data_IF_944254078607
#
_entry.id   IF_944254078607
#
_cell.length_a   1.000
_cell.length_b   1.000
_cell.length_c   1.000
_cell.angle_alpha   90.00
_cell.angle_beta   90.00
_cell.angle_gamma   90.00
#
_symmetry.space_group_name_H-M   'P 1'
#
loop_
_entity.id
_entity.type
_entity.pdbx_description
1 polymer ?
#
# COMPACT_ATOMS: atom_id res chain seq x y z
N UNK A 1 -9.26 -3.82 -2.23
CA UNK A 1 -9.90 -2.41 -3.05
C UNK A 1 -9.26 -2.18 -4.04
N UNK A 2 -7.52 -1.64 -3.46
CA UNK A 2 -6.48 -0.85 -3.91
C UNK A 2 -6.20 -1.17 -5.82
N UNK A 3 -6.28 -2.45 -5.71
CA UNK A 3 -6.21 -3.15 -7.45
C UNK A 3 -7.45 -2.29 -8.06
N UNK A 4 -8.62 -2.43 -7.84
CA UNK A 4 -10.05 -2.41 -8.35
C UNK A 4 -10.34 -0.84 -8.45
N UNK A 5 -9.58 0.09 -7.60
CA UNK A 5 -9.39 1.41 -7.86
C UNK A 5 -8.63 1.65 -8.42
N UNK A 6 -7.51 1.35 -8.71
CA UNK A 6 -6.40 2.16 -9.19
C UNK A 6 -6.23 1.69 -10.49
N UNK A 7 -7.06 0.22 -11.33
CA UNK A 7 -7.13 -0.27 -12.61
C UNK A 7 -7.93 0.02 -13.46
N UNK A 8 -9.81 -0.24 -12.78
CA UNK A 8 -10.86 0.10 -13.77
C UNK A 8 -11.37 1.73 -13.00
N UNK A 9 -10.99 1.93 -11.97
CA UNK A 9 -11.19 3.28 -11.40
C UNK A 9 -10.41 4.62 -11.35
N UNK A 10 -9.49 4.36 -12.06
CA UNK A 10 -8.18 5.18 -11.87
C UNK A 10 -8.12 6.88 -12.65
N UNK A 11 -9.61 6.62 -12.95
CA UNK A 11 -10.35 8.20 -13.41
C UNK A 11 -10.51 9.09 -12.27
N UNK A 12 -11.57 8.51 -11.70
CA UNK A 12 -12.16 8.79 -10.26
C UNK A 12 -10.88 8.62 -9.47
N UNK A 13 -10.08 7.88 -9.14
CA UNK A 13 -9.49 8.35 -7.95
C UNK A 13 -8.15 9.19 -8.18
N UNK A 14 -7.79 9.30 -9.15
CA UNK A 14 -7.07 10.45 -9.83
C UNK A 14 -7.69 11.80 -9.69
N UNK A 15 -9.26 12.10 -9.97
CA UNK A 15 -9.59 13.14 -9.26
C UNK A 15 -9.59 13.25 -7.79
N UNK A 16 -9.47 12.55 -7.52
CA UNK A 16 -9.75 12.25 -5.71
C UNK A 16 -8.42 12.87 -5.29
N UNK A 17 -7.43 12.89 -5.81
CA UNK A 17 -6.18 12.63 -5.15
C UNK A 17 -5.25 14.07 -5.80
N UNK A 18 -5.97 14.68 -6.92
CA UNK A 18 -5.99 15.95 -7.54
C UNK A 18 -5.19 15.66 -8.71
N UNK A 19 -4.87 14.66 -9.00
CA UNK A 19 -3.71 13.88 -9.87
C UNK A 19 -4.32 13.56 -11.35
N UNK A 20 -4.95 13.94 -11.94
CA UNK A 20 -5.70 13.94 -13.13
C UNK A 20 -4.33 13.69 -14.07
N UNK A 21 -3.90 12.71 -14.90
CA UNK A 21 -3.05 12.71 -15.86
C UNK A 21 -3.57 11.77 -17.03
N UNK A 22 -2.16 12.26 -17.98
CA UNK A 22 -3.16 11.75 -19.25
C UNK A 22 -2.96 10.46 -19.35
N UNK A 23 -1.78 10.06 -18.83
CA UNK A 23 -1.83 8.90 -19.15
C UNK A 23 -1.21 8.13 -17.49
N UNK A 24 -2.29 7.10 -17.47
CA UNK A 24 -2.41 6.05 -15.79
C UNK A 24 -1.39 5.11 -15.47
N UNK A 25 -0.46 4.58 -16.28
CA UNK A 25 0.63 4.15 -16.01
C UNK A 25 0.83 3.48 -15.10
N UNK A 26 1.33 4.43 -13.81
CA UNK A 26 2.12 4.60 -12.85
C UNK A 26 0.93 4.05 -11.77
N UNK A 27 -0.24 4.26 -11.67
CA UNK A 27 -1.60 4.23 -11.04
C UNK A 27 -1.65 2.56 -11.20
N UNK A 28 -1.53 2.04 -12.35
CA UNK A 28 -1.98 0.93 -13.02
C UNK A 28 -0.65 -0.06 -12.61
N UNK A 29 0.38 -0.29 -12.62
CA UNK A 29 1.67 -0.01 -11.69
C UNK A 29 1.80 -0.61 -10.49
N UNK A 30 0.83 0.87 -9.67
CA UNK A 30 0.59 0.62 -7.96
C UNK A 30 -0.48 -0.71 -7.78
N UNK A 31 -1.80 -0.46 -8.75
CA UNK A 31 -2.87 -1.93 -8.72
C UNK A 31 -2.40 -3.10 -8.99
N UNK A 32 -1.42 -3.57 -9.98
CA UNK A 32 -0.81 -4.78 -10.08
C UNK A 32 0.26 -4.97 -9.08
N UNK A 33 0.91 -4.09 -8.76
CA UNK A 33 1.45 -4.20 -7.07
C UNK A 33 0.72 -4.82 -5.80
N UNK A 34 -0.45 -4.19 -5.99
CA UNK A 34 -1.40 -4.57 -4.85
C UNK A 34 -1.84 -5.84 -5.19
N UNK A 35 -2.40 -6.41 -6.06
CA UNK A 35 -3.25 -7.63 -6.76
C UNK A 35 -1.69 -8.79 -6.32
N UNK A 36 -0.71 -8.54 -6.63
CA UNK A 36 0.21 -9.19 -6.47
C UNK A 36 0.28 -9.70 -5.04
N UNK A 37 0.42 -8.50 -4.13
CA UNK A 37 0.43 -9.11 -2.29
C UNK A 37 -0.77 -9.91 -2.44
N UNK A 38 -2.23 -9.66 -2.50
CA UNK A 38 -3.17 -9.73 -2.52
C UNK A 38 -3.51 -10.92 -3.10
N UNK A 39 -2.88 -11.26 -4.19
CA UNK A 39 -2.71 -12.94 -4.97
C UNK A 39 -1.71 -13.64 -3.76
N UNK A 40 -0.81 -13.41 -3.57
CA UNK A 40 0.17 -14.27 -2.55
C UNK A 40 -0.32 -14.36 -1.17
N UNK A 41 -0.80 -13.70 -0.98
CA UNK A 41 -1.87 -13.75 0.87
C UNK A 41 -2.33 -14.60 0.87
N UNK A 42 -3.68 -14.92 -0.61
CA UNK A 42 -4.22 -15.85 -0.91
C UNK A 42 -3.84 -16.96 -1.46
N UNK A 43 -2.88 -17.26 -1.62
CA UNK A 43 -1.85 -18.63 -1.84
C UNK A 43 -1.35 -19.12 -0.69
N UNK A 44 -0.75 -18.16 -0.11
CA UNK A 44 -0.18 -18.67 1.16
C UNK A 44 -1.15 -19.60 2.32
N UNK A 45 -2.67 -18.98 2.42
CA UNK A 45 -3.53 -19.47 3.30
C UNK A 45 -4.10 -19.92 2.98
N UNK A 46 -4.65 -20.39 0.96
CA UNK A 46 -5.19 -21.18 1.02
C UNK A 46 -4.69 -22.54 0.50
N UNK A 47 -3.44 -22.11 0.40
CA UNK A 47 -2.78 -24.07 0.26
C UNK A 47 -1.88 -24.22 1.92
N UNK A 48 -2.15 -23.27 2.80
CA UNK A 48 -1.66 -23.51 4.35
C UNK A 48 -0.41 -23.67 4.21
N UNK A 49 0.40 -22.33 3.50
CA UNK A 49 1.75 -22.63 3.67
C UNK A 49 1.94 -22.06 5.16
N UNK A 50 2.98 -22.71 5.82
CA UNK A 50 3.31 -22.38 7.08
C UNK A 50 3.18 -20.56 7.60
N UNK A 51 3.16 -20.67 9.28
CA UNK A 51 3.39 -19.77 9.50
C UNK A 51 4.64 -18.38 9.11
N UNK A 52 5.42 -18.94 8.78
CA UNK A 52 6.69 -18.22 8.30
C UNK A 52 6.60 -18.04 6.95
N UNK A 53 5.93 -18.23 5.85
CA UNK A 53 5.30 -18.20 4.94
C UNK A 53 4.41 -16.86 4.92
N UNK A 54 3.70 -17.25 5.28
CA UNK A 54 2.14 -15.97 5.64
C UNK A 54 2.87 -14.36 6.29
N UNK A 55 3.78 -14.84 7.62
CA UNK A 55 4.34 -13.67 8.33
C UNK A 55 5.63 -12.82 6.98
N UNK A 56 6.28 -13.47 6.49
CA UNK A 56 7.16 -13.27 5.13
C UNK A 56 6.05 -12.54 4.19
N UNK A 57 5.21 -12.62 3.75
CA UNK A 57 3.99 -12.12 2.83
C UNK A 57 3.50 -10.88 3.20
N UNK A 58 3.34 -10.69 4.92
CA UNK A 58 2.50 -9.64 5.16
C UNK A 58 3.43 -8.44 5.36
N UNK A 59 5.08 -9.40 5.87
CA UNK A 59 6.41 -8.22 6.13
C UNK A 59 6.46 -7.60 4.54
N UNK A 60 6.24 -8.15 3.72
CA UNK A 60 6.71 -7.59 2.26
C UNK A 60 5.46 -6.78 1.89
N UNK A 61 4.77 -6.78 2.30
CA UNK A 61 3.36 -6.11 1.79
C UNK A 61 3.57 -4.68 2.83
N UNK A 62 4.23 -4.86 4.05
CA UNK A 62 4.61 -3.82 4.85
C UNK A 62 5.30 -3.24 4.31
N UNK A 63 6.56 -3.51 4.11
CA UNK A 63 7.78 -2.61 3.35
C UNK A 63 7.17 -2.17 2.33
N UNK A 64 6.23 -2.45 1.57
CA UNK A 64 5.81 -1.68 0.31
C UNK A 64 4.48 -0.50 0.82
N UNK A 65 4.06 -0.51 1.66
CA UNK A 65 2.58 0.17 2.31
C UNK A 65 3.89 1.35 2.82
N UNK A 66 4.93 0.89 3.80
CA UNK A 66 6.00 1.96 4.64
C UNK A 66 6.49 2.94 3.43
N UNK A 67 7.36 2.45 2.38
CA UNK A 67 7.23 2.99 1.19
C UNK A 67 6.64 3.93 0.45
N UNK A 68 5.31 3.53 0.14
CA UNK A 68 4.27 4.41 -0.26
C UNK A 68 3.75 5.90 0.98
N UNK A 69 3.73 5.32 2.39
CA UNK A 69 3.56 6.28 3.39
C UNK A 69 4.80 7.54 3.03
N UNK A 70 6.21 6.71 3.12
CA UNK A 70 7.66 7.98 2.39
C UNK A 70 7.40 8.54 1.57
N UNK A 71 6.86 8.19 0.49
CA UNK A 71 6.24 8.52 -0.54
C UNK A 71 5.34 10.12 -0.19
N UNK A 72 4.32 9.62 0.31
CA UNK A 72 3.23 10.53 0.27
C UNK A 72 4.00 11.74 1.32
N UNK A 73 4.79 11.38 2.34
CA UNK A 73 5.26 12.43 3.48
C UNK A 73 6.10 13.15 2.91
N UNK A 74 6.60 12.49 1.92
CA UNK A 74 7.74 13.48 0.93
C UNK A 74 7.36 14.27 0.23
N UNK A 75 6.24 13.98 -0.84
CA UNK A 75 5.23 14.70 -1.40
C UNK A 75 4.52 15.98 -0.89
N UNK A 76 3.93 15.70 0.53
CA UNK A 76 3.82 16.79 1.05
C UNK A 76 4.88 17.89 1.74
N UNK A 77 5.65 17.41 2.38
CA UNK A 77 6.73 18.22 2.55
C UNK A 77 7.40 19.50 1.16
N UNK A 78 7.23 18.75 0.14
CA UNK A 78 8.12 19.35 -1.04
C UNK A 78 6.97 20.15 -1.64
N UNK A 79 5.64 20.30 -1.97
CA UNK A 79 4.56 20.43 -2.41
C UNK A 79 3.79 21.58 -1.77
N UNK A 80 3.86 22.60 -3.31
CA UNK A 80 3.24 24.04 -2.74
C UNK A 80 2.17 24.46 -1.83
N UNK A 81 1.34 23.40 -1.93
CA UNK A 81 -0.21 22.95 -1.20
C UNK A 81 -0.16 21.99 -0.35
N UNK A 82 0.22 22.60 0.92
CA UNK A 82 -0.45 21.48 2.16
C UNK A 82 -1.51 20.99 2.47
N UNK A 83 -2.10 20.16 2.19
CA UNK A 83 -3.43 19.70 3.15
C UNK A 83 -3.14 18.26 4.23
N UNK A 84 -3.94 19.09 5.53
CA UNK A 84 -3.13 18.26 6.48
C UNK A 84 -4.52 17.31 6.13
N UNK A 85 -5.42 16.68 5.92
CA UNK A 85 -6.42 15.90 5.51
C UNK A 85 -5.39 14.43 4.38
N UNK A 86 -4.90 15.28 3.72
CA UNK A 86 -3.60 14.57 2.24
C UNK A 86 -2.55 13.86 3.39
N UNK A 87 -2.29 14.64 4.27
CA UNK A 87 -0.93 13.93 5.32
C UNK A 87 -1.74 12.88 6.54
N UNK A 88 -2.64 12.85 6.78
CA UNK A 88 -3.59 11.87 7.71
C UNK A 88 -3.04 11.25 7.03
N UNK A 89 -4.51 10.98 6.06
CA UNK A 89 -4.93 9.96 5.40
C UNK A 89 -3.70 8.85 4.38
N UNK A 90 -2.60 9.97 3.72
CA UNK A 90 -2.27 9.22 2.49
C UNK A 90 -0.99 9.07 3.49
N UNK A 91 -0.15 9.50 4.20
CA UNK A 91 1.61 8.92 4.71
C UNK A 91 1.14 8.51 6.80
N UNK A 92 0.55 9.20 7.03
CA UNK A 92 0.35 8.76 9.10
C UNK A 92 -0.51 7.41 8.84
N UNK A 93 -1.44 7.19 8.95
CA UNK A 93 -2.47 6.26 9.14
C UNK A 93 -1.73 4.87 7.67
N UNK A 94 -1.08 5.25 6.68
CA UNK A 94 -0.50 3.92 5.91
C UNK A 94 0.60 3.76 6.79
N UNK A 95 1.27 4.38 7.67
CA UNK A 95 2.56 4.38 8.21
C UNK A 95 2.63 3.72 9.50
N UNK A 96 1.26 4.09 10.01
CA UNK A 96 0.68 3.00 11.51
C UNK A 96 0.40 1.95 11.05
N UNK A 97 -0.41 1.89 9.95
CA UNK A 97 -0.81 0.11 9.13
C UNK A 97 0.36 -0.46 9.17
N UNK A 98 1.19 -0.05 8.42
CA UNK A 98 2.15 -0.49 8.08
C UNK A 98 3.19 -1.21 9.48
N UNK A 99 3.47 -0.35 10.05
CA UNK A 99 3.86 -0.70 11.49
C UNK A 99 3.63 -1.98 12.39
N UNK A 100 2.24 -1.89 12.19
CA UNK A 100 0.94 -2.73 13.25
C UNK A 100 1.86 -3.95 12.03
N UNK A 101 1.32 -4.06 10.75
CA UNK A 101 1.19 -5.27 10.09
C UNK A 101 3.12 -6.01 9.87
N UNK A 102 4.23 -4.95 9.86
CA UNK A 102 5.43 -5.41 10.44
C UNK A 102 5.42 -6.03 11.96
N UNK A 103 5.23 -5.55 12.84
CA UNK A 103 5.25 -5.91 14.33
C UNK A 103 4.77 -7.54 14.17
N UNK A 104 3.39 -7.57 13.56
CA UNK A 104 2.34 -9.03 13.91
C UNK A 104 3.32 -10.07 13.16
N UNK A 105 3.93 -9.72 12.18
CA UNK A 105 4.35 -10.28 11.04
C UNK A 105 6.12 -10.88 12.08
N UNK A 106 6.50 -9.73 12.31
CA UNK A 106 7.92 -9.98 13.22
C UNK A 106 7.39 -11.07 14.49
N UNK A 107 6.83 -10.54 15.37
CA UNK A 107 5.95 -11.51 16.40
C UNK A 107 5.82 -12.92 15.53
N UNK A 108 5.06 -12.76 15.09
CA UNK A 108 4.96 -14.07 14.15
C UNK A 108 5.79 -15.05 13.45
N UNK A 109 6.98 -14.59 13.54
CA UNK A 109 8.35 -15.41 13.12
C UNK A 109 9.24 -15.33 14.33
N UNK A 110 9.15 -14.69 15.72
CA UNK A 110 9.98 -15.03 16.71
C UNK A 110 9.30 -16.11 17.59
N UNK A 111 7.74 -15.95 18.00
CA UNK A 111 7.07 -16.74 18.88
C UNK A 111 7.38 -18.24 18.30
#
# INVERSE_FOLDING_TARGET
MAFVRHVFLYKSDAKRLDWEVEKPDWMFEVGFSNLAFGFMVFLVVLLQWGMEAQALVVLGYALYLFQAALLHGYRYFTDEVKSPVRLWRSSIATLLYAGLMAFFAIYALLA
#
